data_IF_692534862067
#
_entry.id   IF_692534862067
#
_cell.length_a   1.000
_cell.length_b   1.000
_cell.length_c   1.000
_cell.angle_alpha   90.00
_cell.angle_beta   90.00
_cell.angle_gamma   90.00
#
_symmetry.space_group_name_H-M   'P 1'
#
loop_
_entity.id
_entity.type
_entity.pdbx_description
1 polymer ?
#
# COMPACT_ATOMS: atom_id res chain seq x y z
N UNK A 1 -3.12 31.05 41.69
CA UNK A 1 -3.36 31.14 39.75
C UNK A 1 -2.78 30.18 38.89
N UNK A 2 -1.38 29.85 39.89
CA UNK A 2 -0.33 29.12 38.66
C UNK A 2 -0.58 27.81 38.75
N UNK A 3 -0.86 27.06 39.79
CA UNK A 3 -1.24 25.52 39.51
C UNK A 3 -2.44 25.20 38.87
N UNK A 4 -3.23 25.67 38.92
CA UNK A 4 -4.64 25.44 38.66
C UNK A 4 -4.38 25.41 36.63
N UNK A 5 -3.81 26.36 36.26
CA UNK A 5 -3.42 26.59 35.35
C UNK A 5 -2.36 25.23 34.35
N UNK A 6 -1.04 25.21 35.65
CA UNK A 6 -0.48 24.00 35.05
C UNK A 6 -1.24 22.40 35.27
N UNK A 7 -2.00 22.08 36.00
CA UNK A 7 -3.13 21.23 36.09
C UNK A 7 -3.96 20.81 34.81
N UNK A 8 -4.35 22.27 34.32
CA UNK A 8 -5.61 22.01 33.32
C UNK A 8 -4.31 21.43 32.05
N UNK A 9 -3.05 21.99 31.71
CA UNK A 9 -2.21 21.77 30.60
C UNK A 9 -1.69 20.23 30.52
N UNK A 10 -1.67 19.66 32.59
CA UNK A 10 -1.11 18.37 32.66
C UNK A 10 -2.30 17.47 31.71
N UNK A 11 -3.42 17.91 32.41
CA UNK A 11 -5.07 17.19 31.99
C UNK A 11 -4.76 17.00 30.73
N UNK A 12 -4.53 18.37 30.21
CA UNK A 12 -5.10 17.96 28.32
C UNK A 12 -3.76 17.25 27.90
N UNK A 13 -2.55 17.65 28.04
CA UNK A 13 -0.83 16.68 27.68
C UNK A 13 -2.03 15.07 27.94
N UNK A 14 -2.47 15.03 28.92
CA UNK A 14 -2.35 13.17 29.15
C UNK A 14 -4.03 12.71 28.54
N UNK A 15 -5.01 13.76 28.72
CA UNK A 15 -6.20 13.16 27.83
C UNK A 15 -6.06 13.01 26.10
N UNK A 16 -4.68 14.09 25.56
CA UNK A 16 -4.70 14.18 24.03
C UNK A 16 -3.69 13.38 24.11
N UNK A 17 -2.98 12.32 24.32
CA UNK A 17 -2.87 10.68 24.45
C UNK A 17 -3.83 9.75 24.10
N UNK A 18 -5.14 9.83 24.98
CA UNK A 18 -6.11 8.83 25.28
C UNK A 18 -6.91 8.61 23.83
N UNK A 19 -7.13 9.80 23.07
CA UNK A 19 -7.41 10.12 21.40
C UNK A 19 -6.68 8.92 20.66
N UNK A 20 -5.46 8.72 20.31
CA UNK A 20 -5.18 7.56 19.86
C UNK A 20 -5.28 5.92 20.23
N UNK A 21 -5.84 5.89 21.07
CA UNK A 21 -5.90 4.31 21.40
C UNK A 21 -7.05 3.51 20.84
N UNK A 22 -7.96 4.34 19.70
CA UNK A 22 -8.68 3.43 18.91
C UNK A 22 -8.97 3.62 17.91
N UNK A 23 -7.73 4.35 16.88
CA UNK A 23 -7.75 4.01 15.57
C UNK A 23 -7.09 2.93 15.05
N UNK A 24 -7.56 2.51 14.36
CA UNK A 24 -7.40 1.38 13.36
C UNK A 24 -5.48 2.05 12.56
N UNK A 25 -4.39 1.36 12.47
CA UNK A 25 -3.72 2.00 11.94
C UNK A 25 -4.00 2.25 10.38
N UNK A 26 -3.58 3.32 9.76
CA UNK A 26 -3.82 3.30 8.12
C UNK A 26 -2.34 3.91 7.49
N UNK A 27 -2.22 2.90 6.73
CA UNK A 27 -0.75 2.72 5.59
C UNK A 27 -0.89 3.43 4.30
N UNK A 28 -0.16 3.86 4.01
CA UNK A 28 -0.19 4.49 2.71
C UNK A 28 0.63 3.80 1.69
N UNK A 29 0.51 3.33 0.82
CA UNK A 29 0.82 3.09 -0.10
C UNK A 29 1.75 3.99 -1.26
N UNK A 30 2.45 4.16 -1.37
CA UNK A 30 3.09 5.01 -2.45
C UNK A 30 3.73 4.96 -3.53
N UNK A 31 4.27 3.58 -3.89
CA UNK A 31 4.20 3.06 -5.01
C UNK A 31 3.64 1.34 -5.12
N UNK A 32 3.06 1.07 -6.26
CA UNK A 32 2.54 0.00 -6.34
C UNK A 32 3.04 -0.55 -8.08
N UNK A 33 3.53 -1.94 -7.78
CA UNK A 33 4.57 -2.58 -9.09
C UNK A 33 3.72 -3.91 -8.84
N UNK A 34 3.43 -4.15 -10.23
CA UNK A 34 2.63 -5.46 -10.73
C UNK A 34 3.70 -5.94 -12.17
N UNK A 35 4.11 -7.47 -11.88
CA UNK A 35 4.52 -7.47 -13.32
C UNK A 35 3.44 -8.96 -13.66
N UNK A 36 3.51 -9.22 -14.83
CA UNK A 36 2.71 -10.39 -15.55
C UNK A 36 3.67 -10.85 -16.36
N UNK A 37 3.76 -12.38 -15.73
CA UNK A 37 3.85 -13.60 -17.20
C UNK A 37 3.16 -13.92 -17.81
N UNK A 38 3.53 -14.57 -19.00
CA UNK A 38 2.40 -16.18 -19.93
C UNK A 38 2.53 -16.61 -18.93
N UNK A 39 0.53 -16.83 -18.92
CA UNK A 39 -0.03 -18.35 -18.29
C UNK A 39 0.33 -19.47 -18.76
N UNK A 40 1.06 -20.12 -17.67
CA UNK A 40 1.83 -21.38 -18.28
C UNK A 40 0.87 -22.81 -17.63
N UNK A 41 -0.45 -22.42 -17.39
CA UNK A 41 -1.66 -23.56 -16.92
C UNK A 41 -1.11 -23.54 -14.94
N UNK A 42 -0.20 -23.52 -14.41
CA UNK A 42 -0.18 -23.30 -13.35
C UNK A 42 -0.50 -22.16 -12.38
N UNK A 43 -1.81 -20.98 -12.90
CA UNK A 43 -2.37 -20.16 -12.67
C UNK A 43 -1.76 -19.34 -12.30
N UNK A 44 -0.60 -19.45 -11.50
CA UNK A 44 -0.19 -17.93 -10.80
C UNK A 44 0.70 -17.15 -11.91
N UNK A 45 0.39 -16.43 -12.23
CA UNK A 45 1.28 -15.53 -13.50
C UNK A 45 1.78 -14.03 -13.21
N UNK A 46 1.08 -13.35 -11.63
CA UNK A 46 0.94 -12.04 -11.51
C UNK A 46 2.15 -12.13 -10.39
N UNK A 47 2.88 -11.11 -9.87
CA UNK A 47 3.91 -10.87 -8.90
C UNK A 47 3.73 -9.27 -8.84
N UNK A 48 3.30 -8.63 -7.81
CA UNK A 48 3.21 -7.71 -7.00
C UNK A 48 4.02 -6.93 -5.95
N UNK A 49 4.14 -5.86 -6.03
CA UNK A 49 4.85 -5.18 -4.93
C UNK A 49 4.65 -4.00 -4.60
N UNK A 50 4.12 -3.59 -3.39
CA UNK A 50 3.52 -2.03 -2.77
C UNK A 50 4.49 -1.68 -2.07
N UNK A 51 4.78 -0.53 -1.63
CA UNK A 51 5.95 -0.14 -0.73
C UNK A 51 5.45 1.43 -0.54
N UNK A 52 5.55 1.53 0.56
CA UNK A 52 5.59 2.91 1.34
C UNK A 52 5.84 3.06 2.64
N UNK A 53 5.94 4.34 3.08
CA UNK A 53 6.32 4.79 4.41
C UNK A 53 6.04 3.65 5.62
N UNK A 54 6.71 3.03 6.36
CA UNK A 54 6.42 2.20 6.99
C UNK A 54 5.74 0.75 6.33
N UNK A 55 5.41 0.35 5.28
CA UNK A 55 4.74 -0.58 4.68
C UNK A 55 5.41 -1.33 3.46
N UNK A 56 5.77 -2.38 3.02
CA UNK A 56 5.77 -3.14 1.97
C UNK A 56 5.28 -4.46 2.14
N UNK A 57 4.62 -4.10 1.02
CA UNK A 57 3.94 -6.16 0.58
C UNK A 57 4.37 -6.36 -0.32
N UNK A 58 4.51 -8.14 -0.61
CA UNK A 58 5.13 -8.69 -2.29
C UNK A 58 4.52 -10.01 -1.45
N UNK A 59 3.99 -10.39 -2.94
CA UNK A 59 3.41 -11.47 -3.42
C UNK A 59 2.80 -12.03 -4.58
N UNK A 60 1.66 -13.55 -4.54
CA UNK A 60 2.15 -13.56 -5.86
C UNK A 60 0.63 -13.54 -6.01
N UNK A 61 -0.10 -14.06 -7.47
CA UNK A 61 -1.30 -14.20 -7.85
C UNK A 61 -1.89 -14.26 -9.25
N UNK A 62 -2.90 -14.55 -9.36
CA UNK A 62 -3.08 -14.82 -11.03
C UNK A 62 -3.95 -13.77 -11.33
N UNK A 63 -4.20 -13.34 -12.86
CA UNK A 63 -5.02 -12.97 -13.81
C UNK A 63 -5.89 -13.95 -14.58
N UNK A 64 -6.82 -13.83 -14.78
CA UNK A 64 -7.61 -14.69 -16.02
C UNK A 64 -7.55 -13.69 -17.24
N UNK A 65 -6.96 -14.24 -18.03
CA UNK A 65 -6.58 -13.37 -19.62
C UNK A 65 -7.17 -14.40 -20.64
N UNK A 66 -8.45 -14.64 -20.43
CA UNK A 66 -9.49 -15.32 -21.33
C UNK A 66 -8.06 -15.53 -23.07
N UNK A 67 -7.68 -16.46 -23.00
CA UNK A 67 -6.95 -16.83 -24.08
C UNK A 67 -5.49 -15.95 -24.52
N UNK A 68 -5.40 -14.82 -24.63
CA UNK A 68 -4.36 -13.98 -24.88
C UNK A 68 -3.07 -14.03 -24.22
N UNK A 69 -3.01 -14.40 -22.90
CA UNK A 69 -1.87 -14.69 -22.46
C UNK A 69 -1.24 -16.09 -22.32
N UNK A 70 -1.87 -16.95 -23.10
CA UNK A 70 -1.15 -18.52 -23.07
C UNK A 70 -1.56 -19.18 -24.44
N UNK A 71 -1.74 -18.47 -25.55
CA UNK A 71 -1.85 -18.68 -26.96
C UNK A 71 -1.26 -17.52 -28.06
N UNK A 72 -1.81 -17.60 -29.46
CA UNK A 72 -1.44 -16.82 -29.98
C UNK A 72 -2.37 -16.24 -30.73
N UNK A 73 -2.49 -14.87 -30.47
CA UNK A 73 -3.37 -13.80 -31.37
C UNK A 73 -2.98 -13.65 -32.42
N UNK A 74 -4.61 -13.48 -33.45
CA UNK A 74 -4.18 -12.47 -34.31
C UNK A 74 -4.22 -11.06 -34.40
N UNK A 75 -4.78 -10.39 -33.29
CA UNK A 75 -5.23 -9.06 -33.21
C UNK A 75 -4.65 -9.18 -31.12
N UNK A 76 -3.70 -7.68 -30.86
CA UNK A 76 -3.34 -7.25 -29.93
C UNK A 76 -4.68 -6.58 -28.87
N UNK A 77 -5.45 -5.81 -29.97
CA UNK A 77 -6.72 -5.28 -29.28
C UNK A 77 -7.86 -6.17 -28.65
N UNK A 78 -7.91 -7.15 -28.37
CA UNK A 78 -8.28 -8.01 -27.75
C UNK A 78 -8.28 -8.36 -26.10
N UNK A 79 -6.56 -7.91 -26.33
CA UNK A 79 -6.49 -8.14 -24.91
C UNK A 79 -6.64 -7.56 -23.45
N UNK A 80 -7.59 -8.18 -22.73
CA UNK A 80 -8.21 -7.51 -21.71
C UNK A 80 -8.05 -7.86 -20.06
N UNK A 81 -7.98 -7.15 -19.25
CA UNK A 81 -7.34 -7.85 -18.18
C UNK A 81 -8.57 -8.36 -17.08
N UNK A 82 -8.56 -8.74 -16.06
CA UNK A 82 -9.23 -9.23 -14.78
C UNK A 82 -9.19 -9.08 -13.66
N UNK A 83 -9.69 -9.37 -12.68
CA UNK A 83 -9.53 -9.21 -11.61
C UNK A 83 -8.46 -10.37 -11.39
N UNK A 84 -7.51 -9.62 -10.52
CA UNK A 84 -6.38 -10.58 -9.83
C UNK A 84 -6.58 -11.21 -8.41
N UNK A 85 -6.71 -12.32 -8.34
CA UNK A 85 -6.55 -13.39 -7.55
C UNK A 85 -5.28 -13.07 -6.38
N UNK A 86 -5.17 -12.81 -5.31
CA UNK A 86 -4.01 -13.52 -4.69
C UNK A 86 -4.07 -14.90 -3.95
N UNK A 87 -2.92 -15.25 -4.65
CA UNK A 87 -2.47 -16.91 -4.57
C UNK A 87 -1.59 -16.90 -2.79
N UNK A 88 -0.33 -16.32 -2.99
CA UNK A 88 -0.06 -16.04 -1.84
C UNK A 88 1.24 -14.62 -1.33
N UNK A 89 1.15 -14.34 -0.09
CA UNK A 89 1.69 -13.27 0.20
C UNK A 89 3.19 -13.72 0.50
N UNK A 90 4.37 -13.01 0.34
CA UNK A 90 5.63 -13.47 0.30
C UNK A 90 6.43 -12.34 1.71
N UNK A 91 6.15 -11.32 1.29
CA UNK A 91 6.09 -10.84 2.89
C UNK A 91 5.14 -9.58 3.10
N UNK A 92 4.87 -9.17 4.39
CA UNK A 92 4.65 -7.86 4.53
C UNK A 92 4.94 -7.26 5.78
N UNK A 93 5.59 -6.21 5.70
CA UNK A 93 5.77 -5.27 6.87
C UNK A 93 5.23 -4.14 7.01
N UNK A 94 4.82 -4.21 8.37
CA UNK A 94 3.31 -3.12 8.59
C UNK A 94 3.93 -2.14 9.88
N UNK A 95 4.44 -0.86 9.82
CA UNK A 95 4.71 -0.18 10.98
C UNK A 95 6.17 -0.59 11.36
N UNK A 96 7.03 -1.60 10.53
CA UNK A 96 8.04 -2.02 10.26
C UNK A 96 8.39 -3.23 11.39
N UNK A 97 7.37 -3.77 11.46
CA UNK A 97 7.00 -5.57 12.04
C UNK A 97 6.93 -6.26 10.60
N UNK A 98 7.14 -7.50 10.78
CA UNK A 98 7.00 -8.74 9.70
C UNK A 98 5.40 -9.53 10.30
N UNK A 99 4.30 -9.39 9.21
CA UNK A 99 3.82 -10.21 10.06
C UNK A 99 3.34 -11.18 8.76
N UNK A 100 2.28 -12.15 9.54
CA UNK A 100 1.94 -13.25 8.73
C UNK A 100 0.33 -12.48 8.24
N UNK A 101 0.16 -12.75 6.61
CA UNK A 101 -1.61 -11.63 6.82
C UNK A 101 -2.49 -12.66 6.36
N UNK A 102 -3.72 -11.96 6.18
CA UNK A 102 -5.00 -12.31 6.00
C UNK A 102 -4.88 -11.66 4.89
N UNK A 103 -6.46 -12.41 4.22
CA UNK A 103 -7.09 -12.14 2.86
C UNK A 103 -7.41 -10.03 3.36
N UNK A 104 -7.24 -9.97 1.95
CA UNK A 104 -7.97 -8.81 1.36
C UNK A 104 -7.97 -8.29 0.41
N UNK A 105 -8.96 -7.55 -0.18
CA UNK A 105 -9.36 -7.12 -1.72
C UNK A 105 -8.39 -6.14 -1.72
N UNK A 106 -7.49 -6.06 -2.63
CA UNK A 106 -6.42 -5.13 -3.30
C UNK A 106 -6.80 -5.12 -4.62
N UNK A 107 -7.16 -5.81 -5.61
CA UNK A 107 -7.79 -5.66 -6.78
C UNK A 107 -8.86 -5.41 -7.38
N UNK A 108 -9.11 -4.56 -8.11
CA UNK A 108 -10.26 -4.21 -8.88
C UNK A 108 -10.49 -5.34 -9.91
N UNK A 109 -12.13 -5.35 -10.28
CA UNK A 109 -12.21 -6.23 -11.21
C UNK A 109 -11.86 -6.39 -12.58
N UNK A 110 -11.20 -5.17 -12.69
CA UNK A 110 -10.05 -4.89 -14.04
C UNK A 110 -8.70 -5.48 -13.85
N UNK A 111 -8.12 -5.68 -12.80
CA UNK A 111 -6.58 -6.04 -12.56
C UNK A 111 -5.94 -4.40 -11.90
N UNK A 112 -6.51 -3.38 -11.74
CA UNK A 112 -6.05 -2.33 -10.89
C UNK A 112 -6.03 -2.66 -9.30
N UNK A 113 -6.22 -1.11 -8.78
CA UNK A 113 -6.09 -1.32 -7.46
C UNK A 113 -7.52 -0.82 -6.72
N UNK A 114 -7.83 -1.27 -5.57
CA UNK A 114 -9.00 -0.42 -4.81
C UNK A 114 -7.94 0.33 -4.23
N UNK A 115 -8.69 1.84 -4.09
CA UNK A 115 -7.99 2.97 -3.86
C UNK A 115 -7.99 2.60 -2.08
N UNK A 116 -9.31 1.99 -1.57
CA UNK A 116 -9.05 1.50 0.14
C UNK A 116 -9.62 0.02 0.08
N UNK A 117 -8.59 -0.46 0.89
CA UNK A 117 -8.75 -1.53 1.39
C UNK A 117 -8.57 -1.65 3.10
N UNK A 118 -9.18 -3.20 3.91
CA UNK A 118 -8.89 -2.97 4.90
C UNK A 118 -8.79 -4.90 5.39
N UNK A 119 -7.42 -4.72 6.09
CA UNK A 119 -6.72 -6.65 6.29
C UNK A 119 -6.41 -6.65 8.03
N UNK A 120 -6.44 -7.86 7.79
CA UNK A 120 -5.93 -8.36 9.20
C UNK A 120 -4.70 -9.01 8.67
N UNK A 121 -3.67 -8.74 10.29
CA UNK A 121 -2.33 -9.24 10.10
C UNK A 121 -2.02 -10.03 11.36
N UNK A 122 -0.95 -10.59 11.22
CA UNK A 122 -1.01 -11.37 12.97
C UNK A 122 -1.25 -13.14 13.47
N UNK A 123 -1.43 -13.36 13.65
CA UNK A 123 -1.55 -14.85 14.19
C UNK A 123 -2.20 -15.26 15.36
N UNK A 124 -2.79 -17.17 15.49
CA UNK A 124 -3.57 -16.98 16.36
C UNK A 124 -3.20 -16.53 17.84
N UNK A 125 -2.42 -15.63 18.06
CA UNK A 125 -2.15 -14.94 19.48
C UNK A 125 -2.41 -13.86 19.31
N UNK A 126 -2.71 -13.19 18.59
CA UNK A 126 -2.81 -12.14 18.38
C UNK A 126 -3.11 -11.19 16.67
N UNK A 127 -4.04 -10.90 16.46
CA UNK A 127 -4.77 -10.62 15.43
C UNK A 127 -4.60 -8.25 15.66
N UNK A 128 -4.20 -7.58 14.29
CA UNK A 128 -4.56 -6.74 14.24
C UNK A 128 -5.11 -6.09 13.37
N UNK A 129 -5.72 -4.97 13.17
CA UNK A 129 -6.60 -4.41 11.76
C UNK A 129 -5.53 -3.39 11.49
N UNK A 130 -5.71 -3.02 10.06
CA UNK A 130 -5.35 -1.94 9.85
C UNK A 130 -6.02 -1.59 8.75
N UNK A 131 -5.67 -0.52 7.90
CA UNK A 131 -6.15 0.18 6.54
C UNK A 131 -4.78 0.02 5.33
N UNK A 132 -5.39 0.00 4.29
CA UNK A 132 -4.44 0.64 3.32
C UNK A 132 -4.90 1.62 2.38
N UNK A 133 -4.48 2.71 1.85
CA UNK A 133 -4.60 3.25 0.89
C UNK A 133 -3.51 3.64 0.04
N UNK A 134 -3.90 2.95 -1.46
CA UNK A 134 -3.42 2.68 -2.71
C UNK A 134 -3.00 3.37 -4.01
N UNK A 135 -2.22 3.66 -4.45
CA UNK A 135 -2.76 4.57 -5.64
C UNK A 135 -3.43 3.88 -6.45
N UNK A 136 -4.31 4.69 -7.18
CA UNK A 136 -5.24 4.38 -8.30
C UNK A 136 -4.65 4.92 -9.94
N UNK A 137 -3.63 5.84 -10.04
CA UNK A 137 -3.56 6.44 -10.75
C UNK A 137 -2.42 5.16 -11.91
N UNK A 138 -2.40 4.10 -11.97
CA UNK A 138 -1.86 2.97 -12.65
C UNK A 138 -2.45 2.57 -13.63
N UNK A 139 -2.17 2.18 -14.44
CA UNK A 139 -2.57 0.80 -15.82
C UNK A 139 -1.42 0.12 -16.05
N UNK A 140 -2.12 -1.41 -16.77
CA UNK A 140 -1.50 -1.90 -17.63
C UNK A 140 -1.37 -1.48 -18.83
N UNK A 141 0.87 -1.92 -18.96
CA UNK A 141 0.83 -2.24 -20.13
C UNK A 141 1.40 -3.33 -20.77
N UNK A 142 0.66 -4.00 -21.50
CA UNK A 142 0.78 -5.34 -22.34
C UNK A 142 1.76 -5.51 -23.54
N UNK A 143 2.89 -6.26 -23.44
CA UNK A 143 3.38 -6.78 -24.13
C UNK A 143 3.76 -7.53 -25.06
N UNK A 144 3.44 -7.50 -26.51
CA UNK A 144 3.26 -8.65 -27.47
C UNK A 144 4.40 -8.55 -28.55
N UNK A 145 4.97 -10.49 -28.70
CA UNK A 145 6.11 -10.36 -30.00
C UNK A 145 5.24 -10.50 -31.07
N UNK A 146 5.71 -10.38 -32.17
CA UNK A 146 5.05 -10.89 -33.48
C UNK A 146 5.70 -12.08 -33.88
N UNK A 147 5.09 -13.07 -34.17
CA UNK A 147 5.06 -14.29 -34.63
C UNK A 147 4.36 -14.76 -35.90
N UNK A 148 4.38 -16.04 -36.35
CA UNK A 148 3.21 -16.82 -37.54
C UNK A 148 2.82 -17.80 -36.93
N UNK A 149 1.49 -17.95 -37.10
CA UNK A 149 0.90 -19.39 -36.71
C UNK A 149 1.23 -20.32 -37.91
N UNK A 150 0.93 -21.77 -37.25
CA UNK A 150 0.88 -22.84 -37.88
C UNK A 150 0.80 -22.83 -39.42
N UNK A 151 -0.41 -22.02 -39.92
CA UNK A 151 -0.75 -21.60 -41.24
C UNK A 151 0.49 -20.75 -41.93
N UNK A 152 1.65 -20.06 -41.51
CA UNK A 152 2.56 -19.38 -41.37
C UNK A 152 1.55 -17.78 -41.57
N UNK A 153 0.68 -17.34 -41.58
CA UNK A 153 -0.54 -16.29 -41.08
C UNK A 153 0.14 -15.45 -40.10
N UNK A 154 0.29 -14.44 -39.83
CA UNK A 154 0.98 -13.38 -38.90
C UNK A 154 0.02 -13.12 -37.29
N UNK A 155 0.59 -13.52 -36.41
CA UNK A 155 -0.35 -13.48 -35.19
C UNK A 155 1.13 -12.96 -34.29
N UNK A 156 0.12 -12.95 -33.10
CA UNK A 156 1.36 -12.47 -31.41
C UNK A 156 1.11 -13.20 -30.72
N UNK A 157 1.90 -13.59 -29.88
CA UNK A 157 1.75 -14.10 -28.08
C UNK A 157 2.40 -13.47 -27.42
N UNK A 158 1.75 -13.21 -26.30
CA UNK A 158 2.17 -12.16 -24.94
C UNK A 158 3.66 -12.51 -24.36
N UNK A 159 4.13 -11.34 -23.53
CA UNK A 159 5.56 -11.74 -23.72
C UNK A 159 5.38 -11.20 -22.08
N UNK A 160 4.90 -10.45 -21.40
CA UNK A 160 5.17 -9.79 -20.44
C UNK A 160 3.47 -8.90 -20.59
N UNK A 161 3.50 -8.63 -18.82
CA UNK A 161 2.49 -7.30 -18.39
C UNK A 161 3.21 -6.99 -17.39
N UNK A 162 3.21 -5.00 -17.42
CA UNK A 162 3.95 -4.43 -16.58
C UNK A 162 2.70 -3.33 -15.68
N UNK A 163 2.51 -3.06 -14.36
CA UNK A 163 1.32 -2.11 -13.56
C UNK A 163 3.00 -1.10 -13.09
N UNK A 164 2.65 -0.20 -13.04
CA UNK A 164 2.88 1.04 -12.29
C UNK A 164 1.80 2.12 -11.75
N UNK A 165 1.59 2.55 -10.61
CA UNK A 165 1.17 3.23 -10.01
C UNK A 165 2.00 4.19 -8.54
N UNK A 166 1.16 5.14 -8.80
CA UNK A 166 2.33 6.13 -7.97
C UNK A 166 1.28 7.40 -6.91
N UNK A 167 1.54 7.09 -5.57
CA UNK A 167 0.67 8.31 -4.57
C UNK A 167 1.93 9.28 -4.20
N UNK A 168 1.90 10.50 -4.04
CA UNK A 168 2.16 11.52 -3.10
C UNK A 168 1.91 11.26 -1.49
N UNK A 169 4.00 11.47 -0.88
CA UNK A 169 3.88 11.41 0.34
C UNK A 169 2.70 11.48 1.24
N UNK A 170 1.60 10.86 2.06
CA UNK A 170 1.03 11.22 2.75
C UNK A 170 1.36 12.72 3.05
N UNK A 171 0.89 14.17 3.55
CA UNK A 171 1.11 15.09 3.99
C UNK A 171 0.57 15.28 5.68
N UNK A 172 1.76 15.20 6.59
CA UNK A 172 1.60 15.14 7.64
C UNK A 172 0.26 16.03 8.55
N UNK A 173 -0.66 15.15 9.23
CA UNK A 173 -1.86 15.66 9.82
C UNK A 173 -1.86 17.02 10.28
N UNK A 174 -3.24 18.43 10.27
CA UNK A 174 -2.31 19.23 11.22
C UNK A 174 -2.62 19.46 12.19
N UNK A 175 -3.22 18.32 12.90
CA UNK A 175 -3.28 17.88 14.48
C UNK A 175 -1.12 17.16 14.82
N UNK A 176 -0.39 16.97 13.92
CA UNK A 176 0.53 16.32 13.95
C UNK A 176 1.81 17.47 13.94
N UNK A 177 1.44 18.23 13.28
CA UNK A 177 2.04 19.82 12.51
C UNK A 177 2.04 20.75 14.25
N UNK A 178 0.74 20.76 14.59
CA UNK A 178 0.44 21.78 15.71
C UNK A 178 1.13 20.80 17.23
N UNK A 179 1.39 19.63 16.88
CA UNK A 179 1.98 18.76 17.77
C UNK A 179 3.37 18.84 18.05
N UNK A 180 3.94 18.96 16.69
CA UNK A 180 5.41 19.38 16.69
C UNK A 180 5.67 21.05 16.80
N UNK A 181 4.78 22.00 16.47
CA UNK A 181 5.37 23.12 17.18
C UNK A 181 4.81 23.53 18.41
N UNK A 182 4.22 23.00 18.99
CA UNK A 182 3.88 23.30 20.48
C UNK A 182 4.62 22.96 21.45
N UNK A 183 5.27 21.17 21.05
CA UNK A 183 6.43 21.06 21.66
C UNK A 183 7.30 21.50 21.28
N UNK A 184 7.68 22.49 19.96
CA UNK A 184 9.18 23.06 20.16
C UNK A 184 8.74 24.70 21.14
N UNK A 185 7.83 25.15 21.02
CA UNK A 185 7.36 25.86 21.87
C UNK A 185 7.61 25.95 23.10
N UNK A 186 7.04 24.56 23.70
CA UNK A 186 7.47 24.10 24.96
C UNK A 186 8.85 24.07 25.62
N UNK A 187 9.57 23.37 24.65
CA UNK A 187 10.98 23.57 24.98
C UNK A 187 11.94 24.90 24.91
N UNK A 188 11.43 25.58 23.71
CA UNK A 188 11.80 26.85 23.67
C UNK A 188 11.60 27.56 25.50
N UNK A 189 10.08 27.91 25.76
CA UNK A 189 10.21 28.22 27.03
C UNK A 189 10.86 27.67 28.33
N UNK A 190 11.15 26.12 28.58
CA UNK A 190 12.34 26.01 29.31
C UNK A 190 13.30 26.87 28.98
N UNK A 191 14.06 26.21 28.07
CA UNK A 191 15.25 27.16 28.00
C UNK A 191 15.25 28.89 28.58
N UNK A 192 14.51 29.75 27.88
CA UNK A 192 14.56 30.97 28.18
C UNK A 192 14.12 31.09 29.66
N UNK A 193 13.50 30.09 30.28
CA UNK A 193 13.35 29.76 32.29
C UNK A 193 14.52 29.47 32.67
N UNK A 194 15.24 28.67 32.28
CA UNK A 194 16.35 28.48 32.66
C UNK A 194 17.68 29.59 32.68
N UNK A 195 17.67 30.38 31.57
CA UNK A 195 18.52 31.38 31.15
C UNK A 195 18.06 32.59 32.30
N UNK A 196 16.99 32.73 32.40
CA UNK A 196 15.92 33.81 33.55
C UNK A 196 17.09 33.67 34.99
N UNK A 197 17.16 32.45 35.50
CA UNK A 197 17.36 31.86 36.71
C UNK A 197 18.73 31.71 37.09
N UNK A 198 20.05 31.97 36.47
CA UNK A 198 21.03 31.78 35.99
C UNK A 198 21.87 33.54 36.20
N UNK A 199 21.09 34.28 36.57
CA UNK A 199 21.54 35.93 36.35
C UNK A 199 21.19 36.09 38.39
#
# INVERSE_FOLDING_TARGET
MNYLRLATAVLFAVTAQCSYADSIPTFHITEALMFMGPNDGSGDNVGFTFTGPGVRITGTGGMGCFDWCSGLISDTSIANTSQIYVSSFDTAILGGKTYEVGIFDLFDGSGGLNALTSGIAGSDTGSFQFNLTLPTDGSWGLHFAQTVDQNGNPAFYFTHGSFRATAPLPTPEPATVGLMLTGIVGIAGVVKRKAKFRH
#
